data_IF_815255078738
#
_entry.id   IF_815255078738
#
_cell.length_a   1.000
_cell.length_b   1.000
_cell.length_c   1.000
_cell.angle_alpha   90.00
_cell.angle_beta   90.00
_cell.angle_gamma   90.00
#
_symmetry.space_group_name_H-M   'P 1'
#
loop_
_entity.id
_entity.type
_entity.pdbx_description
1 polymer ?
#
# COMPACT_ATOMS: atom_id res chain seq x y z
N UNK A 1 -4.14 -9.26 7.12
CA UNK A 1 -4.77 -8.98 5.91
C UNK A 1 -3.93 -8.81 4.90
N UNK A 2 -4.62 -9.43 3.40
CA UNK A 2 -4.48 -9.91 2.36
C UNK A 2 -4.50 -8.15 1.42
N UNK A 3 -3.35 -7.89 0.84
CA UNK A 3 -3.59 -7.05 -0.17
C UNK A 3 -2.66 -7.66 -1.60
N UNK A 4 -1.93 -8.61 -1.47
CA UNK A 4 -1.69 -9.07 -2.62
C UNK A 4 -2.04 -10.82 -2.64
N UNK A 5 -2.04 -11.35 -3.65
CA UNK A 5 -2.08 -12.78 -3.71
C UNK A 5 -0.81 -13.35 -2.63
N UNK A 6 0.23 -13.25 -2.73
CA UNK A 6 1.43 -13.31 -1.96
C UNK A 6 2.13 -11.80 -1.16
N UNK A 7 2.17 -12.14 -0.30
CA UNK A 7 3.25 -11.12 0.70
C UNK A 7 4.67 -11.76 0.87
N UNK A 8 5.57 -11.05 -0.03
CA UNK A 8 6.52 -11.06 -0.14
C UNK A 8 7.65 -9.54 0.28
N UNK A 9 8.00 -9.51 1.17
CA UNK A 9 8.58 -8.37 1.72
C UNK A 9 9.92 -8.23 1.14
N UNK A 10 10.30 -6.88 0.84
CA UNK A 10 10.71 -6.28 0.11
C UNK A 10 11.67 -6.44 0.91
N UNK A 11 13.34 -6.74 0.72
CA UNK A 11 14.52 -6.61 1.12
C UNK A 11 15.36 -5.28 1.07
N UNK A 12 16.45 -5.29 1.11
CA UNK A 12 17.39 -4.50 0.78
C UNK A 12 18.25 -4.03 -0.75
N UNK A 13 18.00 -3.02 -1.95
CA UNK A 13 18.79 -2.65 -2.63
C UNK A 13 19.29 -1.51 -2.64
N UNK A 14 20.10 -1.46 -3.76
CA UNK A 14 20.60 -0.34 -4.01
C UNK A 14 19.94 1.72 -3.67
N UNK A 15 18.14 1.12 -3.10
CA UNK A 15 17.75 2.32 -3.08
C UNK A 15 17.61 2.57 -1.74
N UNK A 16 17.38 1.61 -0.92
CA UNK A 16 17.56 1.16 0.40
C UNK A 16 16.74 -0.20 0.82
N UNK A 17 15.51 -0.30 2.38
CA UNK A 17 15.31 -1.33 2.44
C UNK A 17 14.19 -1.15 2.35
N UNK A 18 13.14 -2.08 2.38
CA UNK A 18 11.97 -2.39 2.37
C UNK A 18 10.71 -2.24 3.55
N UNK A 19 11.51 -2.66 4.83
CA UNK A 19 11.29 -2.67 6.47
C UNK A 19 10.65 -1.75 6.49
N UNK A 20 9.21 -1.47 7.70
CA UNK A 20 9.18 -0.64 8.69
C UNK A 20 10.23 0.23 9.45
N UNK A 21 10.28 1.55 9.19
CA UNK A 21 11.17 2.61 10.15
C UNK A 21 12.47 2.59 9.61
N UNK A 22 12.90 1.69 8.19
CA UNK A 22 13.90 1.77 7.55
C UNK A 22 14.46 3.28 7.56
N UNK A 23 16.37 3.84 7.54
CA UNK A 23 16.44 4.67 7.23
C UNK A 23 16.23 5.43 5.73
N UNK A 24 15.73 6.61 5.64
CA UNK A 24 15.91 7.44 4.33
C UNK A 24 15.97 8.87 4.54
N UNK A 25 17.67 8.82 4.55
CA UNK A 25 18.33 10.22 4.79
C UNK A 25 17.64 10.54 5.91
N UNK A 26 17.00 11.77 6.21
CA UNK A 26 16.90 12.50 7.06
C UNK A 26 15.22 12.17 7.70
N UNK A 27 14.53 10.80 7.01
CA UNK A 27 13.52 10.26 7.70
C UNK A 27 13.53 8.91 8.14
N UNK A 28 12.36 8.06 8.46
CA UNK A 28 12.22 6.84 8.56
C UNK A 28 11.36 6.63 7.45
N UNK A 29 11.55 5.10 7.21
CA UNK A 29 10.25 4.92 5.79
C UNK A 29 9.28 4.30 6.93
N UNK A 30 8.24 4.77 6.51
CA UNK A 30 6.26 5.14 7.10
C UNK A 30 5.34 3.85 6.84
N UNK A 31 6.29 2.99 6.20
CA UNK A 31 5.30 1.71 5.51
C UNK A 31 6.34 0.75 5.50
N UNK A 32 5.73 -0.40 5.06
CA UNK A 32 6.41 -1.56 4.13
C UNK A 32 6.41 -1.78 3.05
N UNK A 33 7.23 -2.62 1.97
CA UNK A 33 7.42 -2.59 0.82
C UNK A 33 7.07 -4.01 0.78
N UNK A 34 5.91 -4.13 0.22
CA UNK A 34 5.83 -5.66 -0.35
C UNK A 34 6.16 -5.79 -1.84
N UNK A 35 6.95 -6.95 -2.41
CA UNK A 35 7.40 -7.26 -3.76
C UNK A 35 6.01 -7.09 -4.77
N UNK A 36 5.88 -6.88 -5.73
CA UNK A 36 4.79 -6.81 -6.44
C UNK A 36 5.05 -6.44 -8.09
N UNK A 37 4.87 -7.15 -8.97
CA UNK A 37 5.00 -6.76 -10.44
C UNK A 37 4.19 -5.80 -10.89
N UNK A 38 4.46 -5.00 -11.80
CA UNK A 38 3.51 -3.74 -12.32
C UNK A 38 2.27 -5.06 -12.83
N UNK A 39 0.99 -4.57 -12.83
CA UNK A 39 -0.12 -5.76 -12.99
C UNK A 39 -0.72 -6.37 -11.99
N UNK A 40 0.24 -6.75 -10.93
CA UNK A 40 -0.17 -7.43 -10.05
C UNK A 40 -1.36 -6.88 -9.10
N UNK A 41 -2.32 -7.63 -8.98
CA UNK A 41 -3.70 -7.62 -8.25
C UNK A 41 -3.59 -6.91 -6.52
N UNK A 42 -4.25 -5.96 -7.07
CA UNK A 42 -4.23 -5.21 -5.33
C UNK A 42 -5.26 -5.55 -4.77
N UNK A 43 -5.89 -5.99 -3.33
CA UNK A 43 -6.81 -6.34 -3.07
C UNK A 43 -7.05 -5.20 -1.37
N UNK A 44 -8.49 -5.48 -1.13
CA UNK A 44 -8.98 -4.35 -0.26
C UNK A 44 -8.37 -5.25 1.56
N UNK A 45 -7.17 -4.63 2.37
CA UNK A 45 -6.97 -5.38 3.69
C UNK A 45 -8.57 -5.84 4.41
N UNK A 46 -9.38 -5.18 4.29
CA UNK A 46 -10.17 -5.15 5.69
C UNK A 46 -12.04 -4.89 4.60
N UNK A 47 -12.45 -4.83 5.38
CA UNK A 47 -14.06 -4.54 5.04
C UNK A 47 -14.11 -2.80 5.13
N UNK A 48 -14.41 -1.91 3.98
CA UNK A 48 -14.32 -0.50 4.78
C UNK A 48 -14.47 0.40 3.06
N UNK A 49 -14.66 1.56 3.12
CA UNK A 49 -14.62 2.81 1.92
C UNK A 49 -13.41 3.01 1.27
N UNK A 50 -13.30 3.35 0.51
CA UNK A 50 -12.29 3.37 -0.54
C UNK A 50 -12.36 5.61 -0.60
N UNK A 51 -11.31 5.86 0.25
CA UNK A 51 -11.37 7.17 0.85
C UNK A 51 -10.74 7.86 -0.06
N UNK A 52 -9.31 7.82 -0.27
CA UNK A 52 -8.68 8.47 -1.71
C UNK A 52 -8.60 7.15 -2.73
N UNK A 53 -8.24 8.19 -3.97
CA UNK A 53 -7.27 7.99 -4.57
C UNK A 53 -6.33 8.52 -5.56
N UNK A 54 -5.18 8.90 -4.91
CA UNK A 54 -4.35 10.12 -4.49
C UNK A 54 -3.21 10.07 -5.80
N UNK A 55 -2.08 10.84 -5.84
CA UNK A 55 -0.40 11.09 -6.47
C UNK A 55 0.14 10.90 -4.80
N UNK A 56 1.28 10.07 -5.99
CA UNK A 56 2.42 9.43 -4.93
C UNK A 56 3.78 10.51 -4.44
N UNK A 57 3.28 11.67 -5.96
CA UNK A 57 4.60 12.39 -6.08
C UNK A 57 3.70 13.76 -6.51
N UNK A 58 4.60 14.77 -6.15
CA UNK A 58 3.99 16.26 -6.35
C UNK A 58 4.52 16.63 -7.84
N UNK A 59 5.46 15.92 -8.27
CA UNK A 59 6.15 16.15 -9.89
C UNK A 59 5.65 15.44 -10.83
N UNK A 60 4.62 14.24 -10.54
CA UNK A 60 3.82 13.62 -11.84
C UNK A 60 2.75 13.15 -11.12
N UNK A 61 1.78 12.88 -12.35
CA UNK A 61 0.27 12.28 -11.66
C UNK A 61 0.72 10.60 -12.43
N UNK A 62 2.03 10.30 -12.65
CA UNK A 62 1.90 8.91 -13.11
C UNK A 62 1.52 7.64 -11.97
N UNK A 63 2.34 8.26 -11.02
CA UNK A 63 2.33 7.03 -9.73
C UNK A 63 1.13 7.37 -8.62
N UNK A 64 0.35 6.90 -8.65
CA UNK A 64 -1.05 6.78 -7.37
C UNK A 64 -1.03 5.96 -6.00
N UNK A 65 -1.95 6.56 -5.47
CA UNK A 65 -1.99 5.50 -4.15
C UNK A 65 -3.87 5.04 -3.85
N UNK A 66 -3.99 4.11 -3.46
CA UNK A 66 -5.47 3.81 -2.71
C UNK A 66 -5.34 3.68 -0.93
N UNK A 67 -6.40 4.51 -0.94
CA UNK A 67 -6.70 5.07 0.54
C UNK A 67 -8.12 4.52 1.02
N UNK A 68 -7.74 3.02 1.71
CA UNK A 68 -9.07 2.39 2.36
C UNK A 68 -9.12 3.16 3.97
N UNK A 69 -10.62 3.62 4.36
CA UNK A 69 -10.80 3.30 5.38
C UNK A 69 -11.68 2.64 6.07
N UNK A 70 -11.46 1.88 7.57
CA UNK A 70 -11.83 0.66 8.12
C UNK A 70 -12.50 1.11 9.47
N UNK A 71 -13.40 -0.18 10.14
CA UNK A 71 -13.81 1.05 11.42
C UNK A 71 -12.76 1.12 12.28
N UNK A 72 -11.30 0.54 12.37
CA UNK A 72 -10.38 0.89 13.56
C UNK A 72 -9.21 1.94 12.79
N UNK A 73 -8.74 1.25 11.49
CA UNK A 73 -7.97 1.95 10.99
C UNK A 73 -7.97 2.19 9.28
N UNK A 74 -7.16 2.75 8.79
CA UNK A 74 -6.84 3.15 7.46
C UNK A 74 -5.70 2.76 6.95
N UNK A 75 -5.91 1.83 5.28
CA UNK A 75 -4.24 1.82 4.98
C UNK A 75 -4.65 2.63 3.45
N UNK A 76 -3.01 2.93 3.44
CA UNK A 76 -2.86 3.35 1.87
C UNK A 76 -2.01 2.57 1.22
N UNK A 77 -2.07 2.28 0.37
CA UNK A 77 -1.12 1.79 -0.82
C UNK A 77 -0.75 2.19 -1.93
N UNK A 78 0.35 2.93 -2.07
CA UNK A 78 1.07 3.40 -2.90
C UNK A 78 1.28 2.81 -4.03
N UNK A 79 1.67 3.28 -5.00
CA UNK A 79 2.27 2.30 -6.40
C UNK A 79 1.21 1.49 -7.04
N UNK A 80 -0.38 1.92 -6.69
CA UNK A 80 -1.66 0.95 -7.11
C UNK A 80 -2.33 1.95 -7.89
N UNK A 81 -2.97 1.94 -8.95
CA UNK A 81 -4.11 2.43 -9.38
C UNK A 81 -5.06 1.62 -9.26
N UNK A 82 -6.54 2.63 -9.09
CA UNK A 82 -7.70 2.01 -8.67
C UNK A 82 -8.22 1.62 -10.02
N UNK A 83 -9.46 0.49 -9.97
CA UNK A 83 -9.74 0.50 -10.76
C UNK A 83 -11.44 0.66 -11.36
N UNK A 84 -11.44 0.86 -12.78
CA UNK A 84 -12.09 1.75 -13.02
C UNK A 84 -13.85 1.46 -12.70
N UNK A 85 -14.16 0.92 -12.46
CA UNK A 85 -14.83 0.28 -11.85
C UNK A 85 -15.32 0.82 -10.30
N UNK A 86 -14.59 1.36 -9.95
CA UNK A 86 -14.71 1.71 -8.06
C UNK A 86 -14.25 3.21 -8.13
N UNK A 87 -15.56 4.42 -7.58
CA UNK A 87 -14.84 5.60 -6.96
C UNK A 87 -14.69 5.81 -5.84
N UNK A 88 -14.02 6.99 -5.37
CA UNK A 88 -14.08 7.71 -3.97
C UNK A 88 -15.18 7.64 -3.39
N UNK A 89 -15.69 6.60 -2.13
CA UNK A 89 -16.94 6.56 -1.38
C UNK A 89 -17.52 5.48 -1.34
N UNK A 90 -17.10 4.49 -2.56
CA UNK A 90 -17.37 2.99 -2.73
C UNK A 90 -17.31 2.23 -1.25
N UNK A 91 -18.16 1.19 -0.80
CA UNK A 91 -17.91 0.37 0.37
C UNK A 91 -17.74 -0.75 -0.35
N UNK A 92 -16.46 -1.26 0.29
CA UNK A 92 -15.98 -2.79 -0.32
C UNK A 92 -16.11 -3.55 0.85
N UNK A 93 -16.48 -4.89 0.42
CA UNK A 93 -15.54 -5.99 1.53
C UNK A 93 -13.92 -6.36 1.08
N UNK A 94 -13.92 -6.91 2.60
CA UNK A 94 -12.56 -7.41 2.40
C UNK A 94 -11.99 -8.64 1.98
N UNK A 95 -10.94 -8.48 0.94
CA UNK A 95 -10.28 -9.49 -0.07
C UNK A 95 -10.94 -9.00 -1.30
N UNK A 96 -11.60 -7.96 -1.81
CA UNK A 96 -11.83 -7.17 -3.11
C UNK A 96 -10.83 -6.93 -4.03
N UNK A 97 -11.02 -7.16 -4.64
CA UNK A 97 -9.92 -6.61 -5.85
C UNK A 97 -10.51 -4.95 -6.40
N UNK A 98 -9.15 -4.55 -5.81
CA UNK A 98 -9.72 -2.99 -5.87
C UNK A 98 -8.89 -2.14 -7.48
N UNK A 99 -7.53 -2.79 -7.73
CA UNK A 99 -6.64 -2.40 -8.61
C UNK A 99 -5.67 -3.28 -8.85
N UNK A 100 -4.52 -2.55 -9.45
CA UNK A 100 -3.02 -2.93 -10.24
C UNK A 100 -2.17 -2.44 -9.44
N UNK A 101 -1.08 -3.25 -8.71
CA UNK A 101 0.10 -2.24 -8.83
C UNK A 101 0.87 -1.79 -9.98
N UNK A 102 1.68 -0.85 -9.93
CA UNK A 102 2.10 -0.05 -11.04
C UNK A 102 3.80 -0.11 -11.03
N UNK A 103 4.28 0.16 -12.04
CA UNK A 103 5.86 0.07 -12.39
C UNK A 103 6.66 1.14 -11.64
N UNK A 104 7.05 0.98 -10.39
CA UNK A 104 7.84 1.43 -9.80
C UNK A 104 9.31 2.06 -10.00
N UNK A 105 9.99 0.33 -10.69
CA UNK A 105 10.77 0.19 -11.34
C UNK A 105 11.40 1.40 -12.27
N UNK A 106 10.15 1.55 -13.04
CA UNK A 106 10.27 2.56 -14.08
C UNK A 106 11.05 4.25 -13.93
N UNK A 107 10.40 4.43 -12.38
CA UNK A 107 11.25 5.53 -11.95
C UNK A 107 12.43 5.71 -11.04
N UNK A 108 12.75 4.10 -9.91
CA UNK A 108 14.21 3.56 -9.58
C UNK A 108 14.71 2.65 -10.36
N UNK A 109 15.11 2.82 -11.58
CA UNK A 109 16.09 1.75 -12.10
C UNK A 109 16.37 0.67 -11.29
N UNK A 110 16.23 -0.50 -11.51
CA UNK A 110 17.20 -1.17 -10.26
C UNK A 110 16.49 -1.37 -8.88
N UNK A 111 15.18 -0.98 -8.90
CA UNK A 111 14.67 -0.96 -7.42
C UNK A 111 13.89 -2.38 -7.50
N UNK A 112 13.57 -2.97 -6.74
CA UNK A 112 12.94 -4.42 -6.55
C UNK A 112 11.23 -4.00 -6.59
N UNK A 113 10.21 -4.34 -7.77
CA UNK A 113 9.55 -3.97 -7.91
C UNK A 113 8.51 -3.75 -6.42
N UNK A 114 7.66 -3.51 -6.33
CA UNK A 114 6.81 -3.38 -4.71
C UNK A 114 5.59 -2.34 -4.96
N UNK A 115 4.53 -2.51 -3.90
CA UNK A 115 3.54 -1.40 -3.27
C UNK A 115 4.49 -1.18 -2.00
N UNK A 116 3.82 0.00 -1.73
CA UNK A 116 4.19 0.52 -0.73
C UNK A 116 2.99 0.75 0.61
N UNK A 117 3.06 0.15 1.54
CA UNK A 117 1.47 -0.08 2.42
C UNK A 117 2.05 0.94 3.47
N UNK A 118 1.14 1.83 3.68
CA UNK A 118 0.89 2.70 5.42
C UNK A 118 -0.01 2.34 5.97
N UNK A 119 -0.19 2.30 7.36
CA UNK A 119 -1.17 2.12 8.09
C UNK A 119 -0.90 3.24 9.80
N UNK A 120 -2.56 3.49 9.49
CA UNK A 120 -2.77 4.58 10.37
C UNK A 120 -3.97 4.51 11.03
N UNK A 121 -4.20 5.09 12.50
CA UNK A 121 -5.47 4.97 13.34
C UNK A 121 -6.43 5.58 12.20
N UNK A 122 -7.64 5.71 12.30
CA UNK A 122 -8.68 6.16 12.07
C UNK A 122 -8.91 7.71 12.23
N UNK A 123 -8.27 7.87 13.79
CA UNK A 123 -8.35 9.03 14.41
C UNK A 123 -7.06 10.08 14.00
N UNK A 124 -6.25 9.39 12.88
CA UNK A 124 -5.30 9.85 12.39
C UNK A 124 -5.39 10.98 11.49
N UNK A 125 -6.12 12.27 11.21
CA UNK A 125 -6.70 12.78 10.12
C UNK A 125 -5.91 13.32 9.24
N UNK A 126 -4.30 13.35 9.79
CA UNK A 126 -3.31 13.85 8.97
C UNK A 126 -2.64 13.04 8.17
N UNK A 127 -2.48 11.87 8.70
CA UNK A 127 -1.38 10.72 8.75
C UNK A 127 -0.56 10.83 9.20
N UNK A 128 0.33 11.18 10.14
CA UNK A 128 1.18 12.06 10.55
C UNK A 128 2.24 10.55 11.63
N UNK A 129 1.18 9.57 12.11
CA UNK A 129 1.88 8.68 12.95
C UNK A 129 1.13 7.34 12.56
N UNK A 130 2.21 6.98 11.28
CA UNK A 130 2.10 5.36 10.83
C UNK A 130 2.55 4.44 12.12
N UNK A 131 1.67 3.32 11.68
CA UNK A 131 2.03 2.48 12.49
C UNK A 131 2.35 1.35 11.57
N UNK A 132 3.24 0.34 12.16
CA UNK A 132 4.06 -0.81 10.99
C UNK A 132 2.79 -1.41 11.10
N UNK A 133 2.88 -2.20 10.07
CA UNK A 133 1.58 -3.16 9.60
C UNK A 133 2.24 -4.58 9.39
N UNK A 134 3.18 -4.83 9.76
CA UNK A 134 4.22 -5.58 9.34
C UNK A 134 3.67 -7.11 9.87
N UNK A 135 2.92 -7.21 10.82
CA UNK A 135 2.45 -8.12 11.58
C UNK A 135 1.06 -8.18 11.18
N UNK A 136 0.34 -7.67 10.74
CA UNK A 136 -0.79 -7.95 10.14
C UNK A 136 -0.66 -8.52 8.53
N UNK A 137 0.13 -8.07 7.90
CA UNK A 137 0.64 -8.68 6.50
C UNK A 137 1.01 -10.11 6.46
N UNK A 138 1.74 -10.52 7.89
CA UNK A 138 2.45 -11.65 8.14
C UNK A 138 1.22 -12.86 8.14
N UNK A 139 -0.16 -12.37 8.66
CA UNK A 139 -0.98 -13.04 9.20
C UNK A 139 -1.68 -13.48 7.69
N UNK A 140 -1.56 -14.80 7.24
CA UNK A 140 -2.23 -15.45 6.01
C UNK A 140 -3.80 -15.23 6.92
N UNK A 141 -4.34 -14.74 5.77
CA UNK A 141 -6.10 -15.03 5.94
C UNK A 141 -6.01 -17.30 6.57
N UNK A 142 -6.65 -17.13 7.54
CA UNK A 142 -6.70 -18.76 7.45
C UNK A 142 -8.39 -19.00 7.28
N UNK A 143 -8.22 -19.85 5.93
CA UNK A 143 -8.94 -20.02 5.01
C UNK A 143 -9.85 -20.23 6.27
N UNK A 144 -11.13 -20.21 6.56
CA UNK A 144 -12.70 -21.05 7.25
C UNK A 144 -13.03 -22.22 6.05
#
# INVERSE_FOLDING_TARGET
MRILDIHEFRECDRHGCGYFGAPRGNHKHEGVDLVANPGDYVYSPFSGTITKHGYCYGDTTKYRYIEITGSKEIVRILYAELDDAFDIGDKIPQGQFVGIAQDIAARYPGITPHVHVEKYKVSDTYRKNPIDPTEDLKKKELEV
#
